data_IF_995647223444
#
_entry.id   IF_995647223444
#
_cell.length_a   1.000
_cell.length_b   1.000
_cell.length_c   1.000
_cell.angle_alpha   90.00
_cell.angle_beta   90.00
_cell.angle_gamma   90.00
#
_symmetry.space_group_name_H-M   'P 1'
#
loop_
_entity.id
_entity.type
_entity.pdbx_description
1 polymer ?
#
# COMPACT_ATOMS: atom_id res chain seq x y z
N UNK A 1 -73.43 -17.28 -15.53
CA UNK A 1 -72.35 -16.80 -15.96
C UNK A 1 -71.29 -16.17 -14.74
N UNK A 2 -70.71 -16.95 -14.93
CA UNK A 2 -69.09 -15.85 -14.28
C UNK A 2 -69.54 -15.37 -12.81
N UNK A 3 -68.62 -16.03 -11.33
CA UNK A 3 -68.45 -15.14 -10.78
C UNK A 3 -67.20 -14.81 -11.51
N UNK A 4 -66.47 -13.48 -11.22
CA UNK A 4 -65.29 -13.93 -9.84
C UNK A 4 -64.96 -12.96 -8.95
N UNK A 5 -64.74 -13.04 -7.93
CA UNK A 5 -63.64 -12.99 -6.44
C UNK A 5 -63.32 -11.27 -6.61
N UNK A 6 -63.60 -10.62 -5.91
CA UNK A 6 -63.04 -9.18 -5.32
C UNK A 6 -61.75 -9.90 -4.66
N UNK A 7 -60.61 -9.99 -5.27
CA UNK A 7 -59.20 -10.07 -4.86
C UNK A 7 -58.85 -8.80 -3.74
N UNK A 8 -58.33 -9.08 -2.47
CA UNK A 8 -58.01 -8.17 -1.70
C UNK A 8 -56.91 -8.62 -2.05
N UNK A 9 -56.13 -7.57 -2.65
CA UNK A 9 -54.68 -7.25 -3.71
C UNK A 9 -53.68 -6.88 -2.36
N UNK A 10 -53.56 -7.89 -1.49
CA UNK A 10 -52.23 -7.25 -0.82
C UNK A 10 -51.27 -6.62 -1.77
N UNK A 11 -50.39 -5.52 -1.43
CA UNK A 11 -50.18 -5.32 -2.66
C UNK A 11 -48.29 -5.92 -2.04
N UNK A 12 -48.42 -6.66 -2.60
CA UNK A 12 -46.91 -7.23 -2.26
C UNK A 12 -45.97 -6.12 -2.24
N UNK A 13 -45.36 -6.01 -1.24
CA UNK A 13 -44.03 -5.08 -1.58
C UNK A 13 -43.29 -5.67 -2.33
N UNK A 14 -42.70 -4.88 -3.10
CA UNK A 14 -41.73 -4.63 -4.54
C UNK A 14 -40.52 -5.71 -3.61
N UNK A 15 -40.56 -6.89 -3.49
CA UNK A 15 -39.15 -7.07 -3.99
C UNK A 15 -38.38 -6.53 -4.69
N UNK A 16 -37.53 -4.98 -3.99
CA UNK A 16 -36.21 -4.92 -4.11
C UNK A 16 -35.35 -5.96 -4.68
N UNK A 17 -35.63 -6.41 -5.91
CA UNK A 17 -34.30 -7.26 -6.82
C UNK A 17 -33.07 -6.90 -5.63
N UNK A 18 -32.76 -7.94 -4.89
CA UNK A 18 -31.59 -7.75 -3.90
C UNK A 18 -30.58 -8.05 -5.47
N UNK A 19 -30.00 -6.72 -5.96
CA UNK A 19 -29.07 -6.74 -7.13
C UNK A 19 -27.28 -7.69 -6.81
N UNK A 20 -27.86 -8.70 -7.24
CA UNK A 20 -26.82 -9.42 -6.94
C UNK A 20 -25.25 -8.87 -6.99
N UNK A 21 -24.09 -8.77 -6.30
CA UNK A 21 -23.54 -7.85 -5.97
C UNK A 21 -22.60 -8.41 -6.91
N UNK A 22 -21.96 -7.79 -8.10
CA UNK A 22 -21.39 -7.64 -8.89
C UNK A 22 -20.31 -8.67 -9.36
N UNK A 23 -19.47 -9.23 -7.98
CA UNK A 23 -18.45 -10.03 -8.23
C UNK A 23 -18.61 -11.45 -7.77
N UNK A 24 -19.99 -11.40 -7.87
CA UNK A 24 -20.38 -13.47 -8.19
C UNK A 24 -20.63 -13.58 -9.24
N UNK A 25 -20.79 -12.53 -10.34
CA UNK A 25 -20.72 -13.65 -11.96
C UNK A 25 -19.79 -13.63 -12.81
N UNK A 26 -19.53 -14.15 -13.83
CA UNK A 26 -18.66 -14.18 -14.99
C UNK A 26 -18.43 -12.97 -15.60
N UNK A 27 -19.27 -12.17 -15.67
CA UNK A 27 -18.98 -10.60 -16.20
C UNK A 27 -17.81 -9.84 -15.29
N UNK A 28 -18.19 -10.40 -14.31
CA UNK A 28 -16.90 -9.16 -13.50
C UNK A 28 -15.91 -9.42 -13.27
N UNK A 29 -15.35 -10.92 -14.10
CA UNK A 29 -13.85 -10.84 -14.42
C UNK A 29 -13.42 -9.96 -15.70
N UNK A 30 -14.40 -9.64 -16.68
CA UNK A 30 -13.73 -9.07 -17.75
C UNK A 30 -13.97 -7.59 -17.46
N UNK A 31 -15.08 -7.05 -16.00
CA UNK A 31 -14.83 -5.70 -15.52
C UNK A 31 -13.59 -5.61 -14.74
N UNK A 32 -13.03 -6.62 -14.25
CA UNK A 32 -12.11 -6.47 -13.48
C UNK A 32 -10.53 -6.11 -14.15
N UNK A 33 -11.11 -6.73 -15.41
CA UNK A 33 -9.58 -6.90 -16.53
C UNK A 33 -9.23 -5.39 -16.99
N UNK A 34 -10.88 -5.14 -17.42
CA UNK A 34 -10.90 -3.72 -18.03
C UNK A 34 -10.41 -2.39 -16.76
N UNK A 35 -10.83 -2.32 -15.88
CA UNK A 35 -10.37 -2.13 -14.55
C UNK A 35 -8.77 -2.28 -14.53
N UNK A 36 -7.87 -3.25 -14.55
CA UNK A 36 -6.30 -3.64 -14.21
C UNK A 36 -6.26 -3.14 -15.48
N UNK A 37 -6.15 -2.70 -16.52
CA UNK A 37 -6.01 -1.86 -17.52
C UNK A 37 -5.64 -1.00 -17.89
N UNK A 38 -7.27 -0.25 -17.67
CA UNK A 38 -7.17 1.05 -17.31
C UNK A 38 -6.37 1.40 -16.02
N UNK A 39 -6.19 0.90 -15.25
CA UNK A 39 -5.61 0.84 -14.08
C UNK A 39 -3.84 1.25 -14.62
N UNK A 40 -3.57 0.24 -15.50
CA UNK A 40 -2.12 0.03 -16.02
C UNK A 40 -1.42 1.33 -16.72
N UNK A 41 -2.46 1.66 -17.50
CA UNK A 41 -2.64 3.01 -18.68
C UNK A 41 -2.61 3.91 -17.61
N UNK A 42 -3.11 4.55 -16.48
CA UNK A 42 -3.33 5.37 -15.68
C UNK A 42 -1.61 5.49 -15.25
N UNK A 43 -1.17 4.44 -14.72
CA UNK A 43 0.19 4.18 -14.56
C UNK A 43 1.38 4.44 -15.48
N UNK A 44 1.07 3.80 -16.59
CA UNK A 44 2.07 4.06 -17.11
C UNK A 44 1.96 5.78 -18.27
N UNK A 45 0.43 6.29 -17.62
CA UNK A 45 0.39 7.25 -18.93
C UNK A 45 0.66 8.48 -17.35
N UNK A 46 1.02 8.71 -16.62
CA UNK A 46 2.11 9.10 -15.14
C UNK A 46 3.13 9.30 -15.67
N UNK A 47 4.14 8.00 -16.16
CA UNK A 47 5.34 8.06 -16.23
C UNK A 47 5.66 8.95 -17.53
N UNK A 48 4.45 9.02 -18.24
CA UNK A 48 5.30 9.88 -19.35
C UNK A 48 4.87 11.50 -19.10
N UNK A 49 4.53 11.99 -17.95
CA UNK A 49 5.00 13.19 -17.29
C UNK A 49 6.44 14.06 -17.28
N UNK A 50 6.46 14.85 -18.53
CA UNK A 50 7.17 15.12 -19.52
C UNK A 50 8.34 16.52 -18.41
N UNK A 51 7.64 16.79 -16.82
CA UNK A 51 7.97 17.66 -16.58
C UNK A 51 8.30 16.67 -14.94
N UNK A 52 9.23 16.94 -14.68
CA UNK A 52 9.76 16.48 -13.15
C UNK A 52 9.87 17.76 -11.85
N UNK A 53 9.67 17.49 -10.85
CA UNK A 53 9.08 18.40 -9.70
C UNK A 53 7.90 18.14 -8.68
N UNK A 54 7.71 18.60 -7.56
CA UNK A 54 7.41 18.21 -6.60
C UNK A 54 5.94 17.52 -6.93
N UNK A 55 5.29 18.84 -7.75
CA UNK A 55 3.57 18.31 -8.27
C UNK A 55 3.58 17.02 -8.92
N UNK A 56 4.76 17.05 -9.71
CA UNK A 56 4.77 15.63 -10.06
C UNK A 56 4.68 14.32 -10.02
N UNK A 57 5.58 13.96 -8.51
CA UNK A 57 5.99 12.91 -7.88
C UNK A 57 4.16 12.62 -6.96
N UNK A 58 3.82 14.23 -6.84
CA UNK A 58 2.32 13.56 -5.71
C UNK A 58 1.44 13.32 -6.81
N UNK A 59 1.33 13.56 -7.96
CA UNK A 59 0.27 13.30 -9.09
C UNK A 59 0.37 12.08 -9.66
N UNK A 60 1.91 11.71 -9.65
CA UNK A 60 1.76 10.07 -10.58
C UNK A 60 1.65 9.07 -9.79
N UNK A 61 1.60 9.49 -7.77
CA UNK A 61 1.05 8.65 -6.69
C UNK A 61 -0.48 8.58 -6.28
N UNK A 62 -0.92 9.91 -6.38
CA UNK A 62 -2.34 9.89 -6.02
C UNK A 62 -3.54 10.10 -7.40
N UNK A 63 -3.66 9.73 -8.66
CA UNK A 63 -4.07 9.97 -9.41
C UNK A 63 -4.57 8.09 -9.27
N UNK A 64 -3.35 7.26 -9.45
CA UNK A 64 -3.21 6.07 -9.12
C UNK A 64 -4.58 5.96 -8.25
N UNK A 65 -4.17 6.56 -6.98
CA UNK A 65 -4.85 5.79 -5.53
C UNK A 65 -6.44 6.26 -5.94
N UNK A 66 -6.28 7.24 -6.50
CA UNK A 66 -7.81 7.77 -7.02
C UNK A 66 -8.51 6.92 -7.76
N UNK A 67 -8.33 6.59 -8.89
CA UNK A 67 -8.43 5.80 -9.69
C UNK A 67 -9.07 4.04 -9.07
N UNK A 68 -7.95 3.65 -7.95
CA UNK A 68 -8.03 2.10 -7.40
C UNK A 68 -9.79 2.92 -6.36
N UNK A 69 -9.45 3.77 -5.53
CA UNK A 69 -10.42 4.41 -4.74
C UNK A 69 -12.15 4.30 -5.81
N UNK A 70 -11.84 5.09 -6.42
CA UNK A 70 -13.49 4.98 -7.42
C UNK A 70 -13.90 3.45 -7.99
N UNK A 71 -13.21 3.03 -8.26
CA UNK A 71 -13.57 1.47 -8.77
C UNK A 71 -13.70 1.11 -7.54
N UNK A 72 -13.33 1.16 -6.03
CA UNK A 72 -13.53 0.14 -4.99
C UNK A 72 -15.26 0.90 -4.98
N UNK A 73 -15.18 2.30 -4.70
CA UNK A 73 -16.27 2.83 -4.45
C UNK A 73 -17.50 2.40 -5.51
N UNK A 74 -17.39 2.24 -6.97
CA UNK A 74 -18.36 2.12 -7.63
C UNK A 74 -18.83 0.82 -7.71
N UNK A 75 -18.50 -0.48 -7.11
CA UNK A 75 -18.48 -1.56 -6.87
C UNK A 75 -19.21 -1.95 -5.95
N UNK A 76 -18.51 -1.29 -4.27
CA UNK A 76 -19.10 -1.93 -3.62
C UNK A 76 -19.93 -0.37 -2.76
N UNK A 77 -19.86 0.71 -2.84
CA UNK A 77 -20.24 1.73 -2.54
C UNK A 77 -21.60 2.68 -2.57
N UNK A 78 -22.00 2.18 -3.78
CA UNK A 78 -22.88 2.60 -4.19
C UNK A 78 -24.19 3.39 -3.20
N UNK A 79 -24.81 2.87 -2.33
CA UNK A 79 -25.45 3.13 -0.94
C UNK A 79 -24.58 4.34 -0.01
N UNK A 80 -23.31 3.94 0.01
CA UNK A 80 -22.72 5.35 1.72
C UNK A 80 -22.54 6.18 1.32
N UNK A 81 -23.18 7.38 2.07
CA UNK A 81 -23.26 8.84 2.37
C UNK A 81 -21.61 9.30 1.89
N UNK A 82 -21.64 10.18 0.89
CA UNK A 82 -19.93 10.84 0.86
C UNK A 82 -19.78 11.76 2.68
N UNK A 83 -20.16 12.13 2.66
CA UNK A 83 -20.50 12.31 4.64
C UNK A 83 -19.15 11.56 5.23
N UNK A 84 -19.95 10.23 5.19
CA UNK A 84 -19.32 8.88 5.90
C UNK A 84 -18.04 8.79 5.42
N UNK A 85 -18.10 8.34 4.22
CA UNK A 85 -16.51 8.63 3.57
C UNK A 85 -15.73 9.72 4.50
N UNK A 86 -16.35 10.69 3.72
CA UNK A 86 -14.98 12.10 4.48
C UNK A 86 -14.73 11.59 6.18
N UNK A 87 -15.79 11.45 6.59
CA UNK A 87 -15.10 11.38 8.32
C UNK A 87 -14.30 9.73 8.13
N UNK A 88 -14.37 8.97 7.50
CA UNK A 88 -13.55 8.07 7.62
C UNK A 88 -12.33 8.19 7.26
N UNK A 89 -11.76 9.14 6.31
CA UNK A 89 -10.82 9.72 5.40
C UNK A 89 -10.33 10.67 6.32
N UNK A 90 -10.70 11.58 7.09
CA UNK A 90 -10.26 12.91 7.98
C UNK A 90 -10.21 11.96 9.17
N UNK A 91 -10.44 10.61 9.75
CA UNK A 91 -10.04 10.30 10.81
C UNK A 91 -8.99 9.22 10.86
N UNK A 92 -8.75 8.18 9.37
CA UNK A 92 -7.54 8.04 9.09
C UNK A 92 -6.20 8.65 9.38
N UNK A 93 -6.81 10.26 8.45
CA UNK A 93 -5.58 10.82 8.06
C UNK A 93 -5.19 11.57 9.58
N UNK A 94 -6.14 11.86 10.41
CA UNK A 94 -5.16 11.97 11.50
C UNK A 94 -4.72 10.86 12.53
N UNK A 95 -4.65 10.11 12.42
CA UNK A 95 -3.55 8.96 12.75
C UNK A 95 -2.77 8.87 11.65
N UNK A 96 -2.74 8.71 10.59
CA UNK A 96 -1.31 8.53 9.36
C UNK A 96 -0.20 9.53 9.34
N UNK A 97 -0.98 10.95 9.65
CA UNK A 97 0.03 12.40 9.57
C UNK A 97 0.88 11.96 10.71
N UNK A 98 0.52 12.14 12.36
CA UNK A 98 1.49 12.00 12.75
C UNK A 98 1.96 11.20 13.31
N UNK A 99 1.86 10.05 13.16
CA UNK A 99 2.83 8.51 12.75
C UNK A 99 3.65 8.80 11.71
N UNK A 100 3.42 9.46 10.43
CA UNK A 100 4.35 9.37 9.22
C UNK A 100 5.62 10.94 9.66
N UNK A 101 4.62 11.83 10.84
CA UNK A 101 6.03 12.77 11.46
C UNK A 101 7.04 11.74 12.32
N UNK A 102 6.39 11.39 13.38
CA UNK A 102 6.93 10.40 14.13
C UNK A 102 8.14 9.44 14.15
N UNK A 103 7.66 8.47 13.18
CA UNK A 103 8.22 7.80 12.17
C UNK A 103 9.99 7.83 12.03
N UNK A 104 10.07 9.16 11.38
CA UNK A 104 11.44 9.18 10.97
C UNK A 104 12.55 9.57 12.26
N UNK A 105 11.82 9.99 13.47
CA UNK A 105 12.86 9.91 14.99
C UNK A 105 12.73 8.75 15.22
N UNK A 106 11.96 7.69 15.31
CA UNK A 106 11.84 6.57 15.80
C UNK A 106 12.76 5.62 14.25
N UNK A 107 12.82 5.58 13.46
CA UNK A 107 14.33 5.20 12.65
C UNK A 107 15.26 5.43 12.14
N UNK A 108 15.40 6.90 12.79
CA UNK A 108 16.95 7.64 13.72
C UNK A 108 17.65 6.44 14.35
N UNK A 109 16.78 6.23 15.69
CA UNK A 109 16.87 5.86 16.77
C UNK A 109 17.57 4.39 16.56
N UNK A 110 16.60 3.91 16.05
CA UNK A 110 17.12 2.38 15.15
C UNK A 110 18.58 2.22 14.48
N UNK A 111 18.35 2.77 13.55
CA UNK A 111 19.64 3.02 12.84
C UNK A 111 20.78 3.38 13.26
N UNK A 112 20.93 4.09 15.12
CA UNK A 112 21.89 4.35 15.45
C UNK A 112 22.27 3.01 16.09
N UNK A 113 21.46 2.05 16.59
CA UNK A 113 21.40 1.23 17.55
C UNK A 113 22.71 -0.14 16.05
N UNK A 114 21.89 -0.17 14.56
CA UNK A 114 22.60 -1.01 13.99
C UNK A 114 24.17 -0.88 13.68
N UNK A 115 24.47 0.56 13.39
CA UNK A 115 25.90 0.73 13.10
C UNK A 115 26.20 0.64 13.99
N UNK A 116 25.69 0.86 15.63
CA UNK A 116 26.72 0.37 16.13
C UNK A 116 26.94 -1.32 16.34
N UNK A 117 26.18 -2.24 15.82
CA UNK A 117 26.14 -3.85 15.65
C UNK A 117 27.06 -3.61 14.38
N UNK A 118 27.08 -3.12 13.39
CA UNK A 118 27.76 -2.74 11.96
C UNK A 118 29.32 -2.74 12.54
N UNK A 119 29.43 -2.13 13.19
CA UNK A 119 30.76 -1.68 13.99
C UNK A 119 31.24 -2.33 15.08
N UNK A 120 30.78 -2.97 15.97
CA UNK A 120 31.07 -4.44 16.95
C UNK A 120 31.26 -5.48 15.89
N UNK A 121 30.32 -6.24 15.17
CA UNK A 121 30.85 -7.30 13.64
C UNK A 121 32.09 -7.07 12.93
N UNK A 122 32.14 -5.62 12.69
CA UNK A 122 33.02 -5.45 11.74
C UNK A 122 34.07 -6.16 11.66
N UNK A 123 35.35 -7.07 10.51
CA UNK A 123 36.00 -7.95 10.27
C UNK A 123 36.55 -7.02 9.26
N UNK A 124 37.63 -6.63 9.37
CA UNK A 124 38.54 -5.73 7.77
C UNK A 124 38.92 -7.68 7.22
N UNK A 125 39.26 -8.63 7.65
CA UNK A 125 39.74 -9.93 6.79
C UNK A 125 38.46 -10.53 6.51
N UNK A 126 37.02 -10.02 6.36
CA UNK A 126 36.20 -11.15 5.76
C UNK A 126 35.14 -9.49 5.31
N UNK A 127 35.11 -9.57 4.24
CA UNK A 127 34.20 -8.84 3.13
C UNK A 127 32.51 -9.19 3.25
N UNK A 128 32.37 -9.03 4.39
CA UNK A 128 30.66 -9.67 4.44
C UNK A 128 29.52 -8.86 3.14
N UNK A 129 29.21 -9.53 2.15
CA UNK A 129 27.89 -8.71 1.04
C UNK A 129 27.03 -7.97 1.61
N UNK A 130 26.87 -8.27 3.11
CA UNK A 130 25.65 -7.54 3.42
C UNK A 130 25.77 -7.60 5.28
N UNK A 131 26.22 -6.32 6.22
CA UNK A 131 25.98 -6.41 7.27
C UNK A 131 25.53 -6.85 7.88
N UNK A 132 25.42 -8.06 9.17
CA UNK A 132 24.05 -8.59 9.85
C UNK A 132 23.59 -7.64 10.47
N UNK A 133 23.66 -6.25 10.96
CA UNK A 133 22.90 -5.17 11.42
C UNK A 133 22.11 -4.41 10.26
N UNK A 134 22.33 -4.50 9.19
CA UNK A 134 21.33 -4.39 7.96
C UNK A 134 20.36 -4.75 8.01
N UNK A 135 20.46 -6.09 7.60
CA UNK A 135 19.11 -7.47 7.61
C UNK A 135 18.23 -6.94 8.95
N UNK A 136 18.84 -7.39 10.22
CA UNK A 136 18.18 -6.54 11.36
C UNK A 136 17.55 -5.23 10.84
N UNK A 137 17.77 -4.51 10.51
CA UNK A 137 17.36 -3.49 10.50
C UNK A 137 16.16 -3.06 9.41
N UNK A 138 16.54 -3.60 8.33
CA UNK A 138 15.33 -3.84 7.41
C UNK A 138 14.22 -4.65 7.73
N UNK A 139 14.77 -5.30 8.33
CA UNK A 139 13.30 -6.35 9.20
C UNK A 139 12.88 -5.73 10.36
N UNK A 140 13.44 -4.82 11.28
CA UNK A 140 12.51 -3.68 12.17
C UNK A 140 11.85 -2.81 11.33
N UNK A 141 12.59 -2.55 10.03
CA UNK A 141 11.99 -0.85 10.04
C UNK A 141 10.67 -1.19 9.27
N UNK A 142 11.15 -2.72 8.18
CA UNK A 142 9.84 -3.09 7.25
C UNK A 142 8.80 -3.56 8.04
N UNK A 143 9.00 -4.51 8.95
CA UNK A 143 7.64 -5.85 9.28
C UNK A 143 7.00 -4.84 10.63
N UNK A 144 8.26 -4.19 11.58
CA UNK A 144 7.40 -3.91 12.91
C UNK A 144 7.13 -2.70 12.47
N UNK A 145 8.11 -1.74 12.38
CA UNK A 145 7.71 0.25 11.98
C UNK A 145 6.72 0.19 10.77
N UNK A 146 7.19 -0.21 9.55
CA UNK A 146 6.06 0.08 8.27
C UNK A 146 5.00 -0.76 8.33
N UNK A 147 5.26 -1.91 8.20
CA UNK A 147 3.90 -2.76 7.49
C UNK A 147 3.15 -3.00 8.99
N UNK A 148 3.31 -3.30 10.37
CA UNK A 148 2.41 -3.47 11.62
C UNK A 148 2.14 -2.62 11.92
N UNK A 149 2.16 -1.10 11.77
CA UNK A 149 1.56 0.45 12.18
C UNK A 149 0.84 0.43 11.04
N UNK A 150 1.27 0.72 9.55
CA UNK A 150 -0.09 0.42 8.87
C UNK A 150 -1.05 -0.08 8.66
N UNK A 151 -0.70 -1.60 8.83
CA UNK A 151 -1.69 -2.66 8.72
C UNK A 151 -2.92 -1.96 10.47
N UNK A 152 -1.94 -1.87 11.31
CA UNK A 152 -3.20 -1.55 12.70
C UNK A 152 -3.68 -0.08 12.15
N UNK A 153 -3.36 0.40 11.63
CA UNK A 153 -4.31 2.05 11.59
C UNK A 153 -5.52 1.22 10.63
N UNK A 154 -5.39 0.83 9.97
CA UNK A 154 -6.35 -0.17 9.08
C UNK A 154 -7.45 -0.86 10.14
N UNK A 155 -6.68 -1.85 10.39
CA UNK A 155 -7.51 -2.35 11.66
C UNK A 155 -8.39 -1.46 12.23
N UNK A 156 -7.93 -0.54 13.25
CA UNK A 156 -8.12 0.40 13.93
C UNK A 156 -9.62 1.08 13.22
N UNK A 157 -9.46 1.28 12.05
CA UNK A 157 -10.40 2.47 11.31
C UNK A 157 -11.62 1.02 11.28
N UNK A 158 -11.70 -0.12 10.79
CA UNK A 158 -12.07 -0.74 10.41
C UNK A 158 -13.06 -1.29 11.62
N UNK A 159 -12.45 -1.64 12.86
CA UNK A 159 -13.04 -2.44 13.80
C UNK A 159 -14.04 -1.13 14.62
N UNK A 160 -13.74 0.19 14.79
CA UNK A 160 -14.26 1.22 14.97
C UNK A 160 -15.27 1.88 14.19
N UNK A 161 -15.47 0.97 13.09
CA UNK A 161 -16.59 1.30 12.24
C UNK A 161 -17.33 0.06 12.53
N UNK A 162 -16.87 -1.23 12.84
CA UNK A 162 -18.15 -2.08 13.55
C UNK A 162 -18.69 -1.68 14.84
N UNK A 163 -17.77 -1.26 15.63
CA UNK A 163 -18.13 -0.51 17.18
C UNK A 163 -19.27 0.44 16.69
N UNK A 164 -19.10 1.40 16.28
CA UNK A 164 -19.99 2.48 15.70
C UNK A 164 -21.21 2.22 15.05
N UNK A 165 -21.37 0.59 14.69
CA UNK A 165 -22.66 0.41 13.92
C UNK A 165 -22.66 0.97 12.61
N UNK A 166 -21.58 1.13 12.06
CA UNK A 166 -21.41 2.50 10.74
C UNK A 166 -21.59 0.88 9.22
N UNK A 167 -21.70 -0.89 9.48
CA UNK A 167 -21.49 -1.29 8.62
C UNK A 167 -22.82 -2.05 8.62
N UNK A 168 -23.50 -2.20 7.55
CA UNK A 168 -25.03 -2.29 7.39
C UNK A 168 -24.66 -3.44 5.97
N UNK A 169 -23.73 -3.38 4.78
CA UNK A 169 -23.53 -4.52 4.40
C UNK A 169 -22.31 -4.75 4.27
N UNK A 170 -21.96 -6.28 3.72
CA UNK A 170 -20.19 -6.48 3.67
C UNK A 170 -19.54 -5.43 2.87
N UNK A 171 -20.07 -5.19 1.84
CA UNK A 171 -19.64 -4.08 1.42
C UNK A 171 -18.78 -2.42 1.63
N UNK A 172 -19.67 -2.38 2.88
CA UNK A 172 -19.51 -1.03 3.21
C UNK A 172 -17.89 -1.45 4.44
N UNK A 173 -17.82 -2.49 4.49
CA UNK A 173 -16.19 -2.54 5.08
C UNK A 173 -15.24 -2.66 3.96
N UNK A 174 -15.75 -3.05 3.33
CA UNK A 174 -14.13 -2.90 1.47
C UNK A 174 -14.28 -1.53 1.68
N UNK A 175 -15.32 -0.64 1.84
CA UNK A 175 -15.03 0.39 1.17
C UNK A 175 -13.93 0.97 2.43
N UNK A 176 -14.83 1.67 3.42
CA UNK A 176 -14.07 1.98 4.60
C UNK A 176 -12.59 1.38 4.87
N UNK A 177 -12.35 -0.02 4.61
CA UNK A 177 -11.12 -0.22 4.37
C UNK A 177 -10.14 0.61 3.59
N UNK A 178 -10.67 0.68 2.07
CA UNK A 178 -10.15 1.16 0.82
C UNK A 178 -9.91 2.60 1.06
N UNK A 179 -10.99 2.86 1.53
CA UNK A 179 -10.66 4.68 2.10
C UNK A 179 -9.39 4.90 2.98
N UNK A 180 -9.37 3.77 4.22
CA UNK A 180 -8.23 3.84 4.97
C UNK A 180 -6.82 3.54 4.10
N UNK A 181 -7.29 2.06 3.49
CA UNK A 181 -5.61 1.86 2.61
C UNK A 181 -5.28 3.23 1.72
N UNK A 182 -6.31 3.81 1.09
CA UNK A 182 -5.79 5.06 0.21
C UNK A 182 -5.23 6.50 0.88
N UNK A 183 -5.88 6.81 1.94
CA UNK A 183 -5.09 7.55 2.67
C UNK A 183 -3.87 7.12 3.41
N UNK A 184 -3.86 6.49 3.76
CA UNK A 184 -2.41 5.85 4.28
C UNK A 184 -1.28 6.05 2.87
N UNK A 185 -1.87 5.14 1.91
CA UNK A 185 -1.05 5.44 1.12
C UNK A 185 -0.84 6.53 0.46
N UNK A 186 -1.38 7.75 0.09
CA UNK A 186 -1.18 8.90 0.17
C UNK A 186 -0.42 9.93 1.15
N UNK A 187 -0.40 9.47 2.23
CA UNK A 187 0.29 10.10 3.34
C UNK A 187 1.65 9.74 2.79
N UNK A 188 1.44 8.10 3.32
CA UNK A 188 3.15 8.05 2.78
C UNK A 188 3.77 8.54 1.65
N UNK A 189 3.25 8.20 0.64
CA UNK A 189 3.62 8.65 -0.52
C UNK A 189 3.97 9.96 -0.39
N UNK A 190 3.04 10.55 -0.07
CA UNK A 190 3.43 12.11 -0.11
C UNK A 190 4.80 12.42 0.61
N UNK A 191 4.81 12.25 1.91
CA UNK A 191 6.14 11.68 2.80
C UNK A 191 7.79 11.64 1.97
N UNK A 192 7.59 10.74 1.07
CA UNK A 192 8.60 9.68 0.55
C UNK A 192 8.71 10.90 -0.60
N UNK A 193 8.11 11.40 -1.54
CA UNK A 193 7.91 12.28 -2.90
C UNK A 193 8.69 13.39 -2.52
N UNK A 194 8.35 14.15 -0.76
CA UNK A 194 8.69 15.11 -0.52
C UNK A 194 10.48 15.50 -0.13
N UNK A 195 10.95 14.00 0.42
CA UNK A 195 12.21 13.45 0.61
C UNK A 195 12.98 13.08 -0.73
N UNK A 196 12.36 12.78 -1.68
CA UNK A 196 13.03 12.56 -2.73
C UNK A 196 13.34 14.16 -3.42
N UNK A 197 12.46 14.95 -3.74
CA UNK A 197 12.85 16.25 -4.01
C UNK A 197 14.12 17.12 -3.05
N UNK A 198 13.72 16.60 -2.09
CA UNK A 198 14.68 17.60 -0.75
C UNK A 198 16.03 17.54 -1.21
N UNK A 199 16.04 15.63 -1.31
CA UNK A 199 17.52 15.32 -1.68
C UNK A 199 18.18 15.34 -2.79
N UNK A 200 17.08 15.82 -4.03
CA UNK A 200 17.81 15.85 -5.31
C UNK A 200 18.43 17.61 -5.11
N UNK A 201 17.48 18.37 -4.61
CA UNK A 201 17.80 19.62 -4.36
C UNK A 201 19.01 19.91 -3.47
N UNK A 202 18.94 19.57 -2.82
CA UNK A 202 20.51 19.29 -2.01
C UNK A 202 21.57 18.51 -2.89
N UNK A 203 21.38 17.64 -3.74
CA UNK A 203 22.38 16.81 -4.34
C UNK A 203 23.38 17.97 -5.03
N UNK A 204 24.89 17.79 -4.49
CA UNK A 204 25.93 18.62 -4.74
C UNK A 204 25.91 18.36 -6.80
N UNK A 205 26.52 19.27 -7.06
CA UNK A 205 26.47 19.41 -8.94
C UNK A 205 27.79 18.56 -9.43
N UNK A 206 28.79 17.87 -8.31
CA UNK A 206 29.78 17.79 -8.88
C UNK A 206 29.75 15.70 -9.21
N UNK A 207 28.76 15.22 -8.98
CA UNK A 207 28.03 13.78 -9.01
C UNK A 207 27.42 13.62 -10.71
N UNK A 208 26.98 14.94 -11.52
CA UNK A 208 26.92 15.26 -12.63
C UNK A 208 27.98 15.08 -13.60
N UNK A 209 28.67 15.68 -13.01
CA UNK A 209 30.06 15.74 -13.61
C UNK A 209 30.54 14.81 -15.04
N UNK A 210 30.21 14.06 -15.95
CA UNK A 210 30.26 13.80 -17.14
C UNK A 210 31.90 13.06 -17.20
N UNK A 211 32.49 12.00 -16.94
CA UNK A 211 34.11 12.49 -16.88
C UNK A 211 34.98 12.54 -18.38
N UNK A 212 36.14 12.96 -17.72
CA UNK A 212 36.68 13.50 -19.41
C UNK A 212 36.72 13.40 -20.53
N UNK A 213 35.87 13.73 -21.27
CA UNK A 213 35.36 13.50 -22.55
C UNK A 213 36.73 13.19 -23.44
N UNK A 214 37.72 12.14 -23.66
CA UNK A 214 38.90 12.14 -24.11
C UNK A 214 38.37 11.01 -25.36
N UNK A 215 37.27 10.94 -25.76
CA UNK A 215 36.43 9.89 -26.86
C UNK A 215 35.40 10.38 -27.21
N UNK A 216 35.19 10.73 -28.64
CA UNK A 216 34.26 11.32 -29.89
C UNK A 216 32.82 10.17 -30.23
N UNK A 217 33.11 9.64 -28.37
CA UNK A 217 31.64 8.68 -28.07
C UNK A 217 30.14 9.51 -27.25
N UNK A 218 29.13 8.97 -27.83
CA UNK A 218 28.17 9.83 -27.39
C UNK A 218 27.96 10.23 -25.66
N UNK A 219 27.89 11.33 -25.28
CA UNK A 219 28.24 12.11 -23.93
C UNK A 219 27.29 11.04 -23.18
N UNK A 220 27.20 10.56 -22.03
CA UNK A 220 26.21 9.77 -21.35
C UNK A 220 25.66 10.80 -20.99
N UNK A 221 23.95 10.36 -20.73
CA UNK A 221 22.63 10.98 -21.15
C UNK A 221 22.53 11.93 -19.54
N UNK A 222 22.13 13.48 -20.09
CA UNK A 222 22.21 14.70 -19.25
C UNK A 222 21.02 14.78 -17.74
N UNK A 223 21.32 15.40 -16.77
CA UNK A 223 20.51 15.83 -16.02
C UNK A 223 18.50 15.52 -16.28
N UNK A 224 18.54 15.92 -17.26
CA UNK A 224 16.92 15.61 -17.60
C UNK A 224 16.54 13.99 -17.61
N UNK A 225 17.74 13.45 -18.12
CA UNK A 225 17.42 11.58 -18.50
C UNK A 225 17.63 10.92 -17.19
N UNK A 226 18.51 11.50 -16.14
CA UNK A 226 18.35 11.33 -14.72
C UNK A 226 17.22 11.44 -13.73
N UNK A 227 16.43 12.50 -14.15
CA UNK A 227 15.36 12.95 -13.55
C UNK A 227 13.87 12.45 -14.23
N UNK A 228 13.89 11.95 -15.50
CA UNK A 228 13.04 11.05 -15.88
C UNK A 228 13.28 9.55 -15.09
N UNK A 229 14.05 9.21 -15.43
CA UNK A 229 14.57 7.87 -14.43
C UNK A 229 13.76 7.92 -13.10
N UNK A 230 14.49 8.51 -12.35
CA UNK A 230 13.89 9.26 -10.92
C UNK A 230 12.56 8.79 -11.42
N UNK A 231 11.65 9.31 -11.83
CA UNK A 231 10.30 10.13 -11.97
C UNK A 231 9.55 8.24 -12.31
N UNK A 232 9.65 7.45 -13.06
CA UNK A 232 9.54 6.32 -13.71
C UNK A 232 9.60 5.26 -12.41
N UNK A 233 11.07 5.23 -11.69
CA UNK A 233 11.30 4.34 -10.25
C UNK A 233 10.20 4.53 -9.66
N UNK A 234 10.44 5.75 -9.68
CA UNK A 234 9.48 6.33 -8.09
C UNK A 234 7.55 6.06 -8.27
N UNK A 235 7.30 6.15 -9.52
CA UNK A 235 5.56 6.14 -9.77
C UNK A 235 5.63 4.62 -10.25
N UNK A 236 6.44 3.74 -10.66
CA UNK A 236 6.10 2.22 -10.74
C UNK A 236 6.50 1.77 -9.17
N UNK A 237 7.41 2.15 -8.64
CA UNK A 237 7.25 1.51 -7.42
C UNK A 237 5.82 1.92 -6.30
N UNK A 238 5.90 3.18 -6.81
CA UNK A 238 4.54 3.85 -5.35
C UNK A 238 3.46 2.89 -6.01
N UNK A 239 2.97 4.08 -7.25
CA UNK A 239 1.53 3.63 -8.04
C UNK A 239 1.50 2.09 -8.20
N UNK A 240 2.35 1.55 -8.99
CA UNK A 240 2.51 0.40 -9.22
C UNK A 240 2.49 -0.87 -8.57
N UNK A 241 3.10 -0.83 -7.34
CA UNK A 241 2.78 -2.01 -6.56
C UNK A 241 2.88 -1.46 -5.14
N UNK A 242 3.04 -0.56 -4.01
CA UNK A 242 2.37 0.15 -2.68
C UNK A 242 1.13 -0.10 -2.79
N UNK A 243 0.37 1.09 -3.74
CA UNK A 243 -0.90 1.47 -3.92
C UNK A 243 -1.70 -0.27 -3.99
N UNK A 244 -1.72 -0.65 -5.17
CA UNK A 244 -2.35 -2.23 -5.13
C UNK A 244 -2.25 -2.75 -3.95
N UNK A 245 -1.50 -3.00 -2.91
CA UNK A 245 -0.85 -3.69 -2.18
C UNK A 245 -1.51 -3.27 -0.92
N UNK A 246 -1.52 -1.64 -0.92
CA UNK A 246 -1.96 -1.11 0.23
C UNK A 246 -3.60 -1.29 0.20
N UNK A 247 -4.58 -0.98 -0.74
CA UNK A 247 -5.76 -1.73 -0.77
C UNK A 247 -6.01 -2.71 -0.96
N UNK A 248 -5.48 -4.07 -1.41
CA UNK A 248 -5.70 -5.34 -1.51
C UNK A 248 -5.31 -6.29 0.34
N UNK A 249 -4.46 -5.29 0.68
CA UNK A 249 -4.34 -6.17 2.36
C UNK A 249 -5.34 -5.44 3.30
N UNK A 250 -5.65 -3.94 2.93
CA UNK A 250 -6.58 -3.62 3.73
C UNK A 250 -8.02 -4.65 3.15
N UNK A 251 -8.86 -5.22 1.95
CA UNK A 251 -9.25 -6.17 1.56
C UNK A 251 -9.34 -7.38 2.06
N UNK A 252 -8.59 -7.77 2.64
CA UNK A 252 -8.09 -8.98 2.99
C UNK A 252 -8.04 -8.55 4.63
N UNK A 253 -8.20 -7.61 5.51
CA UNK A 253 -8.41 -7.28 6.40
C UNK A 253 -9.64 -6.84 6.72
N UNK A 254 -10.26 -6.21 6.05
CA UNK A 254 -11.75 -6.42 5.98
C UNK A 254 -12.58 -7.72 6.12
N UNK A 255 -12.44 -8.35 5.22
CA UNK A 255 -13.43 -9.41 5.12
C UNK A 255 -12.84 -10.38 6.03
N UNK A 256 -11.33 -10.73 6.99
CA UNK A 256 -11.14 -11.20 7.88
C UNK A 256 -12.26 -10.72 9.33
N UNK A 257 -12.17 -9.83 9.51
CA UNK A 257 -12.74 -8.69 10.50
C UNK A 257 -14.26 -8.96 10.40
N UNK A 258 -14.93 -8.79 9.13
CA UNK A 258 -16.19 -8.86 9.26
C UNK A 258 -16.55 -10.39 8.88
N UNK A 259 -15.83 -11.00 8.52
CA UNK A 259 -16.12 -13.03 8.77
C UNK A 259 -15.99 -12.88 10.72
N UNK A 260 -15.45 -12.31 11.83
CA UNK A 260 -15.54 -12.39 13.03
C UNK A 260 -16.36 -11.93 13.92
N UNK A 261 -16.84 -10.34 13.02
CA UNK A 261 -18.05 -9.67 13.44
C UNK A 261 -19.24 -9.77 13.46
N UNK A 262 -19.33 -10.39 11.71
CA UNK A 262 -20.87 -10.45 11.43
C UNK A 262 -21.34 -12.22 11.50
N UNK A 263 -20.05 -13.29 11.33
CA UNK A 263 -20.55 -14.79 11.64
C UNK A 263 -20.33 -15.35 12.93
N UNK A 264 -19.98 -14.45 14.02
CA UNK A 264 -19.19 -14.48 15.74
C UNK A 264 -17.90 -15.25 15.38
N UNK A 265 -17.05 -15.55 14.41
CA UNK A 265 -16.18 -16.34 14.29
C UNK A 265 -15.06 -16.49 15.88
N UNK A 266 -14.89 -17.16 15.97
CA UNK A 266 -13.37 -16.88 16.95
C UNK A 266 -12.17 -16.89 16.11
N UNK A 267 -11.42 -15.72 15.91
CA UNK A 267 -10.54 -15.12 15.20
C UNK A 267 -9.86 -14.57 16.33
N UNK A 268 -8.48 -14.89 16.65
CA UNK A 268 -7.61 -14.24 17.53
C UNK A 268 -7.03 -12.96 16.70
N UNK A 269 -6.78 -11.64 17.00
CA UNK A 269 -6.45 -10.79 16.17
C UNK A 269 -5.06 -10.97 15.57
N UNK A 270 -4.12 -11.46 16.12
CA UNK A 270 -2.81 -12.23 15.42
C UNK A 270 -3.45 -13.23 14.39
N UNK A 271 -4.58 -13.61 14.05
CA UNK A 271 -4.73 -14.16 12.80
C UNK A 271 -5.01 -13.70 11.70
N UNK A 272 -5.61 -12.19 12.29
CA UNK A 272 -6.56 -11.19 11.15
C UNK A 272 -4.87 -10.74 10.62
N UNK A 273 -4.33 -10.01 11.14
CA UNK A 273 -3.31 -9.14 10.97
C UNK A 273 -1.85 -10.11 10.45
N UNK A 274 -1.62 -10.83 10.62
CA UNK A 274 -0.28 -11.87 10.54
C UNK A 274 -0.15 -11.76 8.88
N UNK A 275 -0.96 -12.04 8.34
CA UNK A 275 -1.00 -12.16 6.59
C UNK A 275 -1.20 -10.51 6.10
N UNK A 276 -1.57 -9.61 6.17
CA UNK A 276 -1.65 -8.80 5.96
C UNK A 276 -0.32 -8.12 5.92
N UNK A 277 0.33 -7.89 7.06
CA UNK A 277 1.90 -7.68 7.70
C UNK A 277 2.92 -8.14 6.87
N UNK A 278 2.99 -9.92 6.62
CA UNK A 278 3.61 -10.46 5.88
C UNK A 278 3.43 -10.15 4.17
N UNK A 279 2.27 -10.00 3.78
CA UNK A 279 2.07 -9.55 2.26
C UNK A 279 2.62 -8.32 1.90
N UNK A 280 2.52 -7.14 3.14
CA UNK A 280 2.89 -5.99 2.93
C UNK A 280 4.55 -5.59 2.88
N UNK A 281 4.98 -6.24 4.07
CA UNK A 281 6.29 -6.53 4.31
C UNK A 281 7.02 -6.89 3.46
N UNK A 282 6.77 -8.17 3.06
CA UNK A 282 8.09 -9.06 2.18
C UNK A 282 9.07 -8.36 1.09
N UNK A 283 7.56 -7.48 -0.24
CA UNK A 283 8.62 -7.11 -0.86
C UNK A 283 9.21 -5.43 -0.65
N UNK A 284 8.65 -5.05 0.67
CA UNK A 284 9.23 -3.66 1.24
C UNK A 284 10.51 -4.11 1.75
N UNK A 285 10.70 -5.35 2.05
CA UNK A 285 12.10 -6.35 2.64
C UNK A 285 12.83 -6.09 1.96
N UNK A 286 12.66 -7.01 0.86
CA UNK A 286 13.15 -7.78 -0.91
C UNK A 286 13.95 -6.46 -0.95
N UNK A 287 13.03 -5.33 -1.32
CA UNK A 287 13.74 -4.10 -2.01
C UNK A 287 14.74 -3.39 -0.97
N UNK A 288 14.94 -3.56 0.22
CA UNK A 288 15.45 -2.48 1.42
C UNK A 288 17.11 -3.58 1.04
N UNK A 289 16.67 -4.73 1.43
CA UNK A 289 18.47 -5.98 1.09
C UNK A 289 18.47 -5.74 -0.20
N UNK A 290 18.12 -5.75 -1.23
CA UNK A 290 18.80 -5.18 -2.58
C UNK A 290 19.52 -3.97 -2.72
N UNK A 291 18.77 -2.96 -2.12
CA UNK A 291 19.27 -1.65 -2.54
C UNK A 291 20.67 -1.59 -1.40
N UNK A 292 20.76 -2.55 -0.36
CA UNK A 292 22.09 -2.57 0.44
C UNK A 292 22.99 -2.72 -0.14
N UNK A 293 22.92 -4.12 -1.19
CA UNK A 293 23.51 -5.23 -1.77
C UNK A 293 24.15 -4.38 -2.98
N UNK A 294 23.34 -2.89 -3.47
CA UNK A 294 23.94 -2.67 -4.69
C UNK A 294 24.84 -1.34 -4.39
N UNK A 295 24.13 -0.53 -3.16
CA UNK A 295 25.35 0.34 -2.37
C UNK A 295 26.62 -0.19 -1.80
N UNK A 296 26.83 -1.43 -1.14
CA UNK A 296 27.86 -1.85 -1.26
C UNK A 296 28.63 -2.85 -2.44
N UNK A 297 28.33 -3.16 -3.65
CA UNK A 297 28.98 -3.37 -4.47
C UNK A 297 29.13 -2.20 -5.34
N UNK A 298 28.12 -0.92 -5.18
CA UNK A 298 28.69 0.23 -5.63
C UNK A 298 30.15 0.97 -5.18
N UNK A 299 29.92 0.73 -3.47
CA UNK A 299 31.11 1.15 -2.76
C UNK A 299 32.50 0.63 -2.65
N UNK A 300 32.40 -0.60 -2.72
CA UNK A 300 33.18 -1.61 -2.73
C UNK A 300 34.39 -1.14 -4.50
N UNK A 301 33.62 -1.23 -5.55
CA UNK A 301 34.04 -0.89 -6.80
C UNK A 301 34.36 0.78 -7.47
N UNK A 302 33.68 1.66 -6.16
CA UNK A 302 33.94 3.16 -6.25
C UNK A 302 35.07 3.29 -5.28
N UNK A 303 35.29 2.83 -4.11
CA UNK A 303 36.71 3.17 -2.94
C UNK A 303 37.29 2.19 -3.31
N UNK A 304 37.66 1.26 -4.07
CA UNK A 304 38.93 0.36 -4.02
C UNK A 304 39.06 0.54 -5.47
N UNK A 305 38.89 1.25 -6.34
CA UNK A 305 39.50 2.27 -7.42
C UNK A 305 38.74 3.66 -7.58
N UNK A 306 40.19 4.64 -8.18
CA UNK A 306 39.80 5.91 -8.83
C UNK A 306 38.73 5.83 -9.60
N UNK A 307 37.87 6.40 -9.43
CA UNK A 307 36.73 6.11 -10.78
C UNK A 307 36.66 6.16 -11.98
N UNK A 308 37.67 7.18 -12.34
CA UNK A 308 38.42 7.34 -13.49
C UNK A 308 39.02 6.38 -14.20
N UNK A 309 39.62 5.29 -13.10
CA UNK A 309 39.71 3.84 -13.75
C UNK A 309 39.55 2.60 -13.98
N UNK A 310 38.23 3.00 -13.59
CA UNK A 310 37.39 1.86 -13.76
C UNK A 310 36.73 1.56 -15.48
N UNK A 311 37.17 0.31 -15.69
CA UNK A 311 37.02 -0.51 -17.37
C UNK A 311 35.25 -0.81 -17.41
N UNK A 312 35.53 -0.03 -18.72
CA UNK A 312 34.03 -0.71 -19.28
C UNK A 312 32.96 -1.41 -18.80
N UNK A 313 33.90 -2.97 -18.92
CA UNK A 313 33.68 -3.82 -18.44
C UNK A 313 33.12 -4.35 -17.08
N UNK A 314 33.51 -3.11 -15.97
CA UNK A 314 33.04 -3.17 -14.63
C UNK A 314 32.17 -2.30 -14.21
N UNK A 315 32.07 -1.47 -15.32
CA UNK A 315 30.56 -0.68 -15.04
C UNK A 315 29.67 -1.22 -15.58
N UNK A 316 29.76 -2.08 -16.61
CA UNK A 316 28.77 -3.08 -17.04
C UNK A 316 28.23 -4.47 -16.36
N UNK A 317 29.21 -4.86 -15.52
CA UNK A 317 29.52 -5.68 -14.77
C UNK A 317 28.10 -5.32 -13.65
N UNK A 318 28.67 -4.39 -12.69
CA UNK A 318 27.69 -3.59 -11.87
C UNK A 318 26.46 -3.24 -12.40
N UNK A 319 26.30 -2.45 -13.10
CA UNK A 319 24.90 -2.42 -13.97
C UNK A 319 23.84 -3.73 -14.42
N UNK A 320 24.44 -5.00 -14.95
CA UNK A 320 23.93 -6.08 -14.84
C UNK A 320 23.62 -6.63 -14.04
N UNK A 321 24.32 -6.16 -12.72
CA UNK A 321 24.12 -7.40 -11.82
C UNK A 321 23.08 -6.04 -10.60
N UNK A 322 23.11 -4.91 -10.90
CA UNK A 322 22.01 -3.90 -10.27
C UNK A 322 20.65 -4.38 -10.89
N UNK A 323 20.62 -4.13 -12.38
CA UNK A 323 19.64 -4.73 -13.04
C UNK A 323 18.49 -5.87 -12.53
N UNK A 324 19.77 -6.66 -12.88
CA UNK A 324 18.98 -8.24 -12.43
C UNK A 324 18.68 -8.31 -11.16
N UNK A 325 18.71 -7.59 -9.88
CA UNK A 325 18.29 -7.24 -8.80
C UNK A 325 17.15 -6.39 -8.41
N UNK A 326 16.97 -5.75 -9.41
CA UNK A 326 15.58 -4.76 -9.09
C UNK A 326 14.76 -5.76 -9.87
N UNK A 327 15.07 -6.24 -11.39
CA UNK A 327 14.12 -7.45 -11.68
C UNK A 327 13.84 -8.55 -10.85
N UNK A 328 14.31 -8.76 -9.86
CA UNK A 328 13.89 -9.77 -8.84
C UNK A 328 13.11 -8.99 -7.98
N UNK A 329 13.31 -7.84 -7.06
CA UNK A 329 12.32 -7.14 -6.67
C UNK A 329 11.45 -6.98 -7.17
N UNK A 330 10.89 -6.40 -8.49
CA UNK A 330 9.82 -6.05 -9.22
C UNK A 330 8.86 -7.03 -9.24
N UNK A 331 9.50 -8.79 -9.72
CA UNK A 331 8.63 -10.03 -9.87
C UNK A 331 8.40 -10.34 -8.79
N UNK A 332 9.34 -10.03 -7.57
CA UNK A 332 8.34 -10.51 -5.71
C UNK A 332 7.19 -9.27 -5.67
N UNK A 333 7.23 -8.19 -5.99
CA UNK A 333 6.60 -7.67 -5.83
C UNK A 333 5.20 -7.58 -6.87
N UNK A 334 5.35 -7.84 -8.19
CA UNK A 334 3.70 -8.31 -9.02
C UNK A 334 3.38 -9.35 -8.32
N UNK A 335 4.74 -10.50 -7.99
CA UNK A 335 3.77 -12.22 -7.48
C UNK A 335 3.08 -11.42 -6.37
N UNK A 336 3.77 -10.68 -5.29
CA UNK A 336 2.99 -10.61 -4.07
C UNK A 336 1.59 -9.47 -3.94
N UNK A 337 1.65 -8.85 -5.27
CA UNK A 337 -0.04 -8.45 -5.77
C UNK A 337 -0.68 -8.72 -6.13
N UNK A 338 -0.40 -10.16 -6.98
CA UNK A 338 -1.41 -11.19 -7.58
C UNK A 338 -1.63 -11.93 -6.17
N UNK A 339 -1.18 -12.37 -5.08
CA UNK A 339 -1.05 -13.53 -4.14
C UNK A 339 -2.57 -12.44 -3.32
N UNK A 340 -2.33 -11.32 -3.02
CA UNK A 340 -2.79 -9.88 -2.62
C UNK A 340 -4.12 -10.33 -2.89
N UNK A 341 -4.89 -9.69 -4.70
CA UNK A 341 -5.52 -10.01 -5.03
C UNK A 341 -6.26 -11.07 -5.37
N UNK A 342 -5.72 -11.77 -5.51
CA UNK A 342 -6.77 -13.48 -5.26
C UNK A 342 -7.01 -13.71 -4.06
N UNK A 343 -6.40 -13.66 -3.17
CA UNK A 343 -6.78 -14.07 -1.43
C UNK A 343 -7.76 -13.21 -1.17
N UNK A 344 -7.93 -11.85 -1.72
CA UNK A 344 -9.07 -10.65 -1.47
C UNK A 344 -10.17 -11.48 -2.21
N UNK A 345 -10.49 -11.59 -3.44
CA UNK A 345 -11.33 -12.42 -3.91
C UNK A 345 -12.12 -13.75 -3.33
N UNK A 346 -11.07 -14.89 -2.88
CA UNK A 346 -11.11 -15.88 -2.26
C UNK A 346 -12.25 -15.73 -1.04
N UNK A 347 -11.61 -14.61 -0.17
CA UNK A 347 -12.20 -14.31 1.17
C UNK A 347 -13.22 -13.38 1.08
N UNK A 348 -13.71 -12.56 0.24
CA UNK A 348 -14.58 -12.05 -0.15
C UNK A 348 -15.76 -13.29 -0.56
N UNK A 349 -15.64 -13.62 -1.71
CA UNK A 349 -16.54 -14.73 -1.76
C UNK A 349 -17.11 -15.93 -0.77
N UNK A 350 -16.31 -16.19 0.09
CA UNK A 350 -16.60 -16.99 1.25
C UNK A 350 -17.21 -16.20 2.06
N UNK A 351 -16.84 -14.94 2.53
CA UNK A 351 -17.98 -14.43 2.98
C UNK A 351 -19.27 -13.85 2.35
N UNK A 352 -19.30 -13.07 1.64
CA UNK A 352 -20.67 -13.43 0.84
C UNK A 352 -21.19 -14.20 0.63
N UNK A 353 -20.91 -15.85 0.66
CA UNK A 353 -21.69 -17.26 0.52
C UNK A 353 -21.86 -17.10 1.97
N UNK A 354 -21.46 -17.50 3.10
CA UNK A 354 -21.41 -17.19 4.09
C UNK A 354 -22.75 -16.50 5.09
N UNK A 355 -22.44 -15.40 4.53
CA UNK A 355 -23.65 -14.55 4.60
C UNK A 355 -24.60 -14.48 4.35
N UNK A 356 -24.99 -15.64 2.88
CA UNK A 356 -26.01 -15.40 2.41
C UNK A 356 -26.88 -16.92 3.02
N UNK A 357 -26.18 -17.28 3.91
CA UNK A 357 -26.69 -18.50 4.86
C UNK A 357 -27.10 -18.10 5.94
N UNK A 358 -26.86 -16.38 5.97
CA UNK A 358 -27.42 -15.85 7.57
C UNK A 358 -27.74 -14.67 7.45
N UNK A 359 -29.02 -14.57 7.80
CA UNK A 359 -29.69 -13.65 7.87
C UNK A 359 -28.76 -12.65 8.62
N UNK A 360 -28.55 -10.66 8.29
CA UNK A 360 -28.21 -9.59 8.61
C UNK A 360 -28.80 -9.19 9.84
N UNK A 361 -28.11 -8.97 10.70
CA UNK A 361 -29.20 -8.22 12.00
C UNK A 361 -29.59 -6.93 11.46
N UNK A 362 -31.09 -6.90 10.68
CA UNK A 362 -31.87 -5.61 10.33
C UNK A 362 -32.02 -5.04 11.52
N UNK A 363 -31.37 -3.84 12.20
CA UNK A 363 -31.75 -2.79 13.16
C UNK A 363 -31.02 -1.55 12.33
N UNK A 364 -31.88 -1.08 11.48
CA UNK A 364 -31.64 0.50 11.14
C UNK A 364 -31.62 1.41 12.30
N UNK A 365 -30.41 1.40 13.11
CA UNK A 365 -30.11 2.26 13.91
C UNK A 365 -29.68 3.79 13.38
N UNK A 366 -29.72 5.06 13.95
CA UNK A 366 -29.73 6.01 13.61
C UNK A 366 -28.44 6.31 13.45
N UNK A 367 -27.78 6.71 11.83
CA UNK A 367 -26.27 6.91 11.65
C UNK A 367 -25.87 8.04 12.24
N UNK A 368 -25.06 7.45 13.61
CA UNK A 368 -23.95 8.37 14.21
C UNK A 368 -22.85 9.00 13.54
N UNK A 369 -22.98 10.61 13.88
CA UNK A 369 -21.99 11.51 12.73
C UNK A 369 -21.37 12.14 13.50
N UNK A 370 -19.84 11.55 12.81
CA UNK A 370 -18.51 12.76 13.24
C UNK A 370 -17.48 11.78 12.99
N UNK A 371 -16.61 11.90 13.47
CA UNK A 371 -14.94 11.07 13.67
C UNK A 371 -15.32 10.12 14.48
N UNK A 372 -14.30 9.31 13.32
CA UNK A 372 -14.36 7.46 14.01
C UNK A 372 -13.72 7.56 15.63
N UNK A 373 -12.77 8.27 15.85
CA UNK A 373 -12.09 8.02 17.18
C UNK A 373 -12.38 9.77 18.00
N UNK A 374 -12.68 9.84 18.98
CA UNK A 374 -12.95 10.50 20.02
C UNK A 374 -11.31 10.84 20.68
N UNK A 375 -11.06 11.68 21.43
CA UNK A 375 -9.89 12.23 22.02
C UNK A 375 -9.82 10.79 23.71
N UNK A 376 -11.22 10.63 23.99
CA UNK A 376 -11.36 9.07 24.67
C UNK A 376 -11.07 7.35 24.70
N UNK A 377 -11.21 7.89 23.10
CA UNK A 377 -10.55 5.86 22.68
C UNK A 377 -9.49 6.35 22.26
N UNK A 378 -8.60 7.57 22.26
CA UNK A 378 -6.70 7.55 22.14
C UNK A 378 -6.21 7.51 23.31
N UNK A 379 -6.67 7.74 24.76
CA UNK A 379 -6.11 8.53 25.96
C UNK A 379 -6.79 7.77 27.02
N UNK A 380 -7.92 6.71 26.96
CA UNK A 380 -8.52 6.68 28.30
C UNK A 380 -8.35 5.15 28.20
N UNK A 381 -7.27 4.61 29.53
CA UNK A 381 -7.56 3.33 29.10
C UNK A 381 -9.06 2.66 29.42
N UNK A 382 -9.25 1.73 28.53
CA UNK A 382 -10.67 0.59 28.66
C UNK A 382 -10.50 0.17 30.16
N UNK A 383 -11.16 0.50 31.20
CA UNK A 383 -11.51 -0.07 32.39
C UNK A 383 -11.84 -1.62 31.93
N UNK A 384 -10.76 -2.27 31.52
CA UNK A 384 -11.08 -4.17 31.19
C UNK A 384 -11.18 -4.99 32.72
N UNK A 385 -12.15 -4.57 33.45
CA UNK A 385 -12.95 -4.86 34.27
C UNK A 385 -14.06 -5.77 33.91
N UNK A 386 -14.22 -6.81 33.30
CA UNK A 386 -15.06 -7.73 33.52
C UNK A 386 -14.81 -8.97 32.41
#
# INVERSE_FOLDING_TARGET
MAEPEASCGFAAPKEDEDEQEPFCTGKCTAEALIVFFVYTLVVFGCTLLTKFGTGSLVVTATIPVAVLFFFVFYVFGRQIPSKQIAYVALSTLALAVPLSLVLPVVRSGWMMVIRLLDFATYRPDKPWFVRPGYPLWSFVDTFLLEATIQELIKYAVIYKAFSKKLIQRPGDVIVYSAVASCVIATADVGMQALKVVSSLRNMPTFVLISGPVTGRGPSPHGLPDHQAGILWSFTLYYAGFIVPMQVGTGFILACTLAGRELLHRRKSFLQIIRWPILLHGAPVFASQILRHISHNEAHRVLHGADPATLTSAELSRLGSLTALLQFTVCALMALGVCITFILSRLLYLRLVRTLGTHSLPTTALPAKTGFLFSWQDVFEAENCST
#
